data_IF_639965896800
#
_entry.id   IF_639965896800
#
_cell.length_a   1.000
_cell.length_b   1.000
_cell.length_c   1.000
_cell.angle_alpha   90.00
_cell.angle_beta   90.00
_cell.angle_gamma   90.00
#
_symmetry.space_group_name_H-M   'P 1'
#
loop_
_entity.id
_entity.type
_entity.pdbx_description
1 polymer ?
#
# COMPACT_ATOMS: atom_id res chain seq x y z
N UNK A 1 -28.27 -6.33 -18.17
CA UNK A 1 -27.16 -6.55 -17.79
C UNK A 1 -26.54 -8.05 -18.06
N UNK A 2 -25.15 -7.77 -18.31
CA UNK A 2 -24.40 -9.01 -19.05
C UNK A 2 -23.34 -9.29 -17.64
N UNK A 3 -24.16 -10.43 -17.10
CA UNK A 3 -23.97 -10.97 -15.99
C UNK A 3 -22.49 -11.68 -16.42
N UNK A 4 -22.12 -12.14 -17.58
CA UNK A 4 -20.83 -12.72 -18.12
C UNK A 4 -19.69 -11.87 -17.86
N UNK A 5 -19.96 -10.62 -18.95
CA UNK A 5 -18.91 -9.59 -18.28
C UNK A 5 -18.21 -9.27 -17.04
N UNK A 6 -19.53 -9.31 -16.07
CA UNK A 6 -19.37 -8.75 -14.35
C UNK A 6 -18.40 -10.02 -14.14
N UNK A 7 -18.38 -11.23 -14.28
CA UNK A 7 -18.31 -12.30 -13.33
C UNK A 7 -16.72 -12.67 -14.01
N UNK A 8 -16.47 -12.34 -15.39
CA UNK A 8 -15.06 -12.24 -16.27
C UNK A 8 -14.01 -11.01 -15.70
N UNK A 9 -15.07 -9.68 -15.13
CA UNK A 9 -13.92 -8.93 -14.55
C UNK A 9 -13.60 -9.39 -12.73
N UNK A 10 -14.33 -10.12 -12.19
CA UNK A 10 -14.08 -9.88 -11.03
C UNK A 10 -12.93 -11.19 -10.63
N UNK A 11 -13.20 -12.05 -11.82
CA UNK A 11 -12.03 -13.69 -12.02
C UNK A 11 -10.43 -12.82 -12.11
N UNK A 12 -10.77 -11.33 -13.34
CA UNK A 12 -9.74 -10.65 -13.54
C UNK A 12 -8.90 -10.41 -12.14
N UNK A 13 -9.61 -9.28 -11.46
CA UNK A 13 -9.18 -8.96 -10.67
C UNK A 13 -8.39 -9.74 -9.39
N UNK A 14 -9.41 -11.14 -9.01
CA UNK A 14 -8.56 -12.05 -8.42
C UNK A 14 -7.44 -12.29 -8.85
N UNK A 15 -6.95 -12.28 -9.86
CA UNK A 15 -5.73 -13.17 -10.98
C UNK A 15 -5.01 -11.94 -11.01
N UNK A 16 -5.45 -10.69 -11.35
CA UNK A 16 -4.04 -9.58 -10.86
C UNK A 16 -3.99 -9.10 -9.78
N UNK A 17 -4.52 -9.81 -8.37
CA UNK A 17 -4.36 -9.12 -7.13
C UNK A 17 -3.25 -10.32 -6.53
N UNK A 18 -4.13 -11.64 -6.90
CA UNK A 18 -2.64 -12.64 -6.97
C UNK A 18 -1.50 -12.68 -7.54
N UNK A 19 -1.42 -11.99 -8.70
CA UNK A 19 -0.24 -11.67 -9.37
C UNK A 19 0.48 -10.87 -8.61
N UNK A 20 -0.27 -9.31 -8.46
CA UNK A 20 0.60 -8.44 -7.61
C UNK A 20 1.24 -8.61 -6.19
N UNK A 21 0.44 -9.57 -5.63
CA UNK A 21 0.90 -10.42 -4.57
C UNK A 21 2.06 -11.30 -4.53
N UNK A 22 1.81 -11.99 -5.21
CA UNK A 22 3.31 -12.69 -5.64
C UNK A 22 4.71 -12.38 -6.03
N UNK A 23 4.49 -10.97 -6.65
CA UNK A 23 5.35 -10.17 -7.49
C UNK A 23 6.25 -9.73 -5.52
N UNK A 24 5.13 -8.90 -4.71
CA UNK A 24 5.59 -8.03 -3.89
C UNK A 24 6.46 -9.29 -2.76
N UNK A 25 5.45 -10.52 -2.61
CA UNK A 25 6.14 -11.69 -2.47
C UNK A 25 7.69 -11.67 -2.37
N UNK A 26 7.89 -11.74 -3.78
CA UNK A 26 9.06 -12.17 -4.10
C UNK A 26 10.48 -10.90 -4.20
N UNK A 27 9.68 -9.68 -4.12
CA UNK A 27 10.10 -8.25 -3.78
C UNK A 27 10.71 -8.33 -2.24
N UNK A 28 9.72 -8.99 -1.10
CA UNK A 28 10.40 -9.20 -0.16
C UNK A 28 10.89 -10.43 0.65
N UNK A 29 11.11 -11.29 0.36
CA UNK A 29 12.27 -12.60 -0.07
C UNK A 29 13.51 -11.97 -0.63
N UNK A 30 13.92 -10.82 -1.60
CA UNK A 30 14.67 -10.08 -1.63
C UNK A 30 15.11 -9.54 -0.77
N UNK A 31 14.43 -8.34 -0.11
CA UNK A 31 14.63 -7.38 1.06
C UNK A 31 15.17 -8.18 2.36
N UNK A 32 14.64 -9.29 2.45
CA UNK A 32 14.86 -10.07 3.57
C UNK A 32 16.70 -10.89 3.66
N UNK A 33 16.64 -11.15 2.08
CA UNK A 33 18.13 -11.65 1.95
C UNK A 33 18.79 -10.51 2.06
N UNK A 34 19.13 -9.50 1.58
CA UNK A 34 19.90 -8.09 1.80
C UNK A 34 20.05 -7.45 3.67
N UNK A 35 18.89 -7.67 3.93
CA UNK A 35 18.84 -6.97 5.23
C UNK A 35 19.51 -7.85 6.16
N UNK A 36 20.12 -9.04 6.03
CA UNK A 36 21.49 -9.33 6.72
C UNK A 36 22.66 -9.26 6.75
N UNK A 37 23.12 -8.54 5.60
CA UNK A 37 24.20 -8.09 5.14
C UNK A 37 24.39 -5.81 5.59
N UNK A 38 23.20 -5.56 5.66
CA UNK A 38 23.57 -4.09 5.64
C UNK A 38 22.39 -3.49 7.00
N UNK A 39 23.01 -3.07 7.84
CA UNK A 39 22.22 -2.47 8.29
C UNK A 39 20.98 -1.10 8.96
N UNK A 40 20.80 -0.97 7.09
CA UNK A 40 20.20 0.34 6.71
C UNK A 40 18.89 0.90 7.26
N UNK A 41 18.64 2.02 7.62
CA UNK A 41 17.74 1.88 8.37
C UNK A 41 16.25 2.28 6.80
N UNK A 42 16.64 1.89 5.65
CA UNK A 42 15.97 2.65 4.79
C UNK A 42 15.37 0.37 4.46
N UNK A 43 15.58 -0.21 5.04
CA UNK A 43 15.69 -1.98 4.23
C UNK A 43 14.28 -2.38 4.49
N UNK A 44 12.75 -2.16 5.00
CA UNK A 44 11.15 -2.39 4.59
C UNK A 44 10.74 -1.92 3.65
N UNK A 45 10.81 -1.60 2.46
CA UNK A 45 10.17 -0.73 1.98
C UNK A 45 9.45 -2.11 1.02
N UNK A 46 9.47 -3.22 0.75
CA UNK A 46 8.71 -4.57 0.13
C UNK A 46 7.93 -5.34 1.53
N UNK A 47 8.40 -5.22 2.67
CA UNK A 47 7.52 -5.88 3.83
C UNK A 47 6.71 -4.79 3.80
N UNK A 48 6.18 -3.32 3.95
CA UNK A 48 5.32 -2.30 4.19
C UNK A 48 4.40 -2.59 3.01
N UNK A 49 4.84 -2.70 1.66
CA UNK A 49 4.02 -2.62 0.59
C UNK A 49 3.14 -3.84 0.10
N UNK A 50 3.91 -5.29 0.72
CA UNK A 50 3.16 -6.74 0.86
C UNK A 50 2.32 -6.16 1.91
N UNK A 51 2.30 -5.94 2.88
CA UNK A 51 1.36 -5.89 3.94
C UNK A 51 0.27 -4.98 3.94
N UNK A 52 0.65 -3.75 3.52
CA UNK A 52 -0.41 -2.43 3.36
C UNK A 52 -1.04 -3.56 1.71
N UNK A 53 -0.62 -4.19 0.93
CA UNK A 53 -1.74 -4.79 -0.44
C UNK A 53 -2.37 -6.06 0.29
N UNK A 54 -1.64 -6.50 1.46
CA UNK A 54 -2.40 -7.97 1.80
C UNK A 54 -3.94 -7.21 3.08
N UNK A 55 -3.56 -6.32 3.46
CA UNK A 55 -4.60 -5.39 4.42
C UNK A 55 -5.78 -4.91 3.03
N UNK A 56 -5.38 -4.15 1.85
CA UNK A 56 -6.39 -4.13 1.16
C UNK A 56 -7.71 -5.70 0.45
N UNK A 57 -6.35 -6.26 -0.05
CA UNK A 57 -7.24 -7.71 -0.54
C UNK A 57 -8.06 -8.11 0.32
N UNK A 58 -7.98 -7.88 1.84
CA UNK A 58 -8.98 -8.79 2.91
C UNK A 58 -10.08 -7.88 3.08
N UNK A 59 -9.48 -6.18 2.97
CA UNK A 59 -10.85 -5.44 3.24
C UNK A 59 -11.77 -5.33 1.78
N UNK A 60 -11.13 -5.05 0.90
CA UNK A 60 -11.81 -5.24 -0.30
C UNK A 60 -12.71 -7.02 -0.57
N UNK A 61 -11.82 -8.15 0.08
CA UNK A 61 -12.27 -9.44 -0.52
C UNK A 61 -12.77 -10.50 -1.29
N UNK A 62 -11.16 -9.60 -2.07
CA UNK A 62 -10.52 -10.56 -3.11
C UNK A 62 -10.59 -11.76 -2.66
N UNK A 63 -10.30 -12.09 -1.94
CA UNK A 63 -10.07 -13.88 -1.42
C UNK A 63 -11.17 -14.09 -0.35
N UNK A 64 -12.19 -13.76 -0.17
CA UNK A 64 -13.37 -13.53 0.88
C UNK A 64 -14.02 -14.28 0.09
N UNK A 65 -15.37 -15.18 0.85
CA UNK A 65 -16.15 -16.22 0.60
C UNK A 65 -17.65 -15.48 0.76
N UNK A 66 -18.56 -16.04 0.36
CA UNK A 66 -20.16 -15.27 0.69
C UNK A 66 -20.10 -14.12 0.25
N UNK A 67 -21.07 -13.44 1.77
CA UNK A 67 -21.18 -11.98 1.84
C UNK A 67 -20.07 -11.23 1.72
N UNK A 68 -18.81 -11.67 2.32
CA UNK A 68 -17.43 -11.01 2.16
C UNK A 68 -16.65 -11.03 0.75
N UNK A 69 -17.18 -11.66 0.00
CA UNK A 69 -16.87 -12.11 -1.54
C UNK A 69 -16.45 -10.77 -2.46
N UNK A 70 -15.81 -10.16 -3.45
CA UNK A 70 -15.64 -9.09 -3.86
C UNK A 70 -16.87 -9.03 -4.96
N UNK A 71 -16.91 -10.43 -5.88
CA UNK A 71 -18.33 -10.53 -6.28
C UNK A 71 -19.56 -10.17 -5.59
N UNK A 72 -19.96 -10.44 -5.03
CA UNK A 72 -21.01 -9.98 -4.11
C UNK A 72 -21.57 -8.52 -3.43
N UNK A 73 -19.88 -7.79 -3.13
CA UNK A 73 -20.45 -6.55 -3.01
C UNK A 73 -19.87 -5.70 -4.18
N UNK A 74 -19.39 -5.67 -5.24
CA UNK A 74 -19.70 -5.21 -5.99
C UNK A 74 -20.44 -5.58 -7.37
N UNK A 75 -21.04 -6.51 -7.08
CA UNK A 75 -22.40 -6.93 -7.89
C UNK A 75 -23.25 -5.37 -8.70
N UNK A 76 -23.18 -4.48 -7.72
CA UNK A 76 -24.52 -3.76 -8.04
C UNK A 76 -22.98 -2.13 -8.59
N UNK A 77 -22.19 -2.84 -8.83
CA UNK A 77 -21.61 -1.17 -8.87
C UNK A 77 -20.26 -1.77 -10.05
N UNK A 78 -20.98 -2.14 -11.36
CA UNK A 78 -19.76 -2.49 -12.48
C UNK A 78 -18.86 -1.81 -12.71
N UNK A 79 -19.07 0.09 -12.72
CA UNK A 79 -17.91 0.82 -13.06
C UNK A 79 -16.88 1.26 -11.93
N UNK A 80 -17.17 0.20 -10.43
CA UNK A 80 -15.84 0.20 -9.99
C UNK A 80 -15.13 -0.75 -9.63
N UNK A 81 -15.75 -2.20 -10.68
CA UNK A 81 -15.15 -3.30 -10.91
C UNK A 81 -14.07 -2.95 -11.92
N UNK A 82 -14.59 -1.91 -13.10
CA UNK A 82 -13.35 -1.86 -14.03
C UNK A 82 -12.52 -0.90 -13.32
N UNK A 83 -12.72 0.10 -12.74
CA UNK A 83 -11.66 0.64 -12.01
C UNK A 83 -10.57 -0.01 -11.39
N UNK A 84 -11.47 -0.51 -10.28
CA UNK A 84 -9.99 -1.87 -9.38
C UNK A 84 -9.13 -2.60 -10.80
N UNK A 85 -9.37 -3.13 -12.04
CA UNK A 85 -9.31 -4.29 -12.96
C UNK A 85 -8.23 -3.00 -13.50
N UNK A 86 -8.31 -1.92 -13.63
CA UNK A 86 -7.40 -1.20 -14.21
C UNK A 86 -6.59 -0.76 -13.22
N UNK A 87 -6.49 0.03 -12.35
CA UNK A 87 -5.65 0.26 -11.15
C UNK A 87 -4.78 -1.33 -11.00
N UNK A 88 -5.10 -2.30 -10.77
CA UNK A 88 -4.40 -3.77 -10.07
C UNK A 88 -3.71 -3.88 -11.56
N UNK A 89 -3.67 -3.66 -12.67
CA UNK A 89 -3.10 -3.61 -14.50
C UNK A 89 -1.85 -2.41 -14.03
N UNK A 90 -2.35 -1.50 -13.71
CA UNK A 90 -1.10 -0.53 -13.89
C UNK A 90 0.00 -0.90 -12.55
N UNK A 91 -0.89 -0.59 -11.67
CA UNK A 91 -0.17 -1.48 -10.05
C UNK A 91 0.93 -2.74 -10.57
N UNK A 92 0.13 -3.97 -11.36
CA UNK A 92 0.76 -5.05 -11.93
C UNK A 92 2.41 -4.67 -12.59
N UNK A 93 2.47 -3.53 -13.73
CA UNK A 93 3.07 -2.91 -14.25
C UNK A 93 4.10 -2.29 -13.66
N UNK A 94 3.75 -1.47 -12.65
CA UNK A 94 4.78 -1.08 -11.86
C UNK A 94 6.44 -1.26 -10.56
N UNK A 95 5.11 -2.73 -10.65
CA UNK A 95 5.35 -4.23 -9.70
C UNK A 95 6.70 -4.55 -10.19
N UNK A 96 6.21 -4.70 -12.00
CA UNK A 96 7.73 -5.44 -12.83
C UNK A 96 8.36 -4.57 -12.89
N UNK A 97 7.84 -3.46 -13.38
CA UNK A 97 9.83 -2.33 -13.72
C UNK A 97 10.34 -2.48 -11.94
N UNK A 98 9.76 -2.60 -11.24
CA UNK A 98 10.48 -2.63 -9.44
C UNK A 98 11.13 -4.08 -9.46
N UNK A 99 10.61 -4.82 -10.04
CA UNK A 99 11.16 -6.14 -9.76
C UNK A 99 12.45 -6.54 -10.79
N UNK A 100 12.49 -5.52 -12.43
CA UNK A 100 13.85 -5.74 -12.93
C UNK A 100 14.65 -5.12 -12.21
N UNK A 101 16.14 -5.96 -12.46
CA UNK A 101 17.66 -5.15 -11.90
C UNK A 101 17.41 -4.35 -13.24
N UNK A 102 17.82 -2.80 -12.85
CA UNK A 102 18.15 -1.90 -13.90
C UNK A 102 19.75 -2.38 -14.91
N UNK A 103 18.92 -3.12 -15.41
CA UNK A 103 19.97 -3.05 -16.35
C UNK A 103 19.46 -2.76 -18.15
N UNK A 104 19.68 -1.26 -18.50
CA UNK A 104 19.58 -0.51 -19.56
C UNK A 104 19.01 0.61 -19.09
N UNK A 105 19.45 2.03 -19.00
CA UNK A 105 19.82 2.30 -20.52
C UNK A 105 21.24 3.82 -20.14
N UNK A 106 22.33 3.28 -20.03
CA UNK A 106 23.37 5.03 -20.27
C UNK A 106 22.69 5.16 -21.26
N UNK A 107 22.14 6.62 -21.20
CA UNK A 107 22.36 7.85 -22.48
C UNK A 107 21.07 8.82 -21.99
N UNK A 108 21.23 10.02 -22.28
CA UNK A 108 20.34 11.35 -22.54
C UNK A 108 19.80 11.91 -21.34
N UNK A 109 19.91 12.76 -20.47
CA UNK A 109 20.76 13.72 -20.72
C UNK A 109 20.78 14.73 -20.06
N UNK A 110 21.81 15.13 -19.97
CA UNK A 110 22.90 17.17 -19.25
C UNK A 110 21.94 18.05 -19.62
N UNK A 111 21.05 18.72 -19.33
CA UNK A 111 20.73 19.77 -19.20
C UNK A 111 21.07 20.18 -17.99
N UNK A 112 21.47 20.78 -17.87
CA UNK A 112 22.31 21.67 -16.22
C UNK A 112 21.21 22.78 -16.52
N UNK A 113 20.13 23.01 -15.12
CA UNK A 113 19.36 24.50 -14.99
C UNK A 113 19.73 24.15 -13.54
N UNK A 114 20.87 24.93 -13.58
CA UNK A 114 21.06 25.66 -12.35
C UNK A 114 20.38 26.81 -12.12
N UNK A 115 19.57 26.13 -10.76
CA UNK A 115 18.90 27.59 -9.99
C UNK A 115 18.82 27.88 -8.57
N UNK A 116 20.23 28.18 -8.35
CA UNK A 116 20.35 27.79 -7.36
C UNK A 116 19.67 29.42 -6.30
N UNK A 117 18.67 29.01 -5.65
CA UNK A 117 17.78 30.05 -4.97
C UNK A 117 17.56 28.89 -3.37
N UNK A 118 18.51 29.48 -2.53
CA UNK A 118 18.89 29.08 -0.98
C UNK A 118 17.93 30.24 -0.51
N UNK A 119 16.40 29.33 -0.33
CA UNK A 119 15.85 30.41 1.28
C UNK A 119 15.83 29.06 2.74
N UNK A 120 16.14 29.25 3.25
CA UNK A 120 16.26 28.20 4.88
C UNK A 120 15.05 28.95 5.46
N UNK A 121 14.20 28.17 5.24
CA UNK A 121 13.04 28.64 6.66
C UNK A 121 12.33 27.01 7.22
N UNK A 122 12.89 26.87 8.22
CA UNK A 122 12.76 25.78 9.08
C UNK A 122 11.00 26.00 9.99
N UNK A 123 10.43 24.94 9.21
CA UNK A 123 9.12 24.77 10.14
C UNK A 123 8.21 23.52 10.89
N UNK A 124 9.42 23.52 12.11
CA UNK A 124 9.42 22.29 12.75
C UNK A 124 7.79 22.10 13.40
N UNK A 125 7.22 21.57 12.92
CA UNK A 125 6.13 21.15 13.92
C UNK A 125 5.74 20.49 14.55
N UNK A 126 6.92 20.96 15.75
CA UNK A 126 6.81 19.77 17.50
C UNK A 126 5.23 20.02 17.70
N UNK A 127 4.64 19.08 17.18
CA UNK A 127 3.15 18.18 17.92
C UNK A 127 3.72 18.12 19.77
N UNK A 128 3.88 18.97 20.38
CA UNK A 128 3.61 18.87 21.99
C UNK A 128 2.43 18.48 22.36
N UNK A 129 2.49 17.00 23.24
CA UNK A 129 1.59 16.21 23.85
C UNK A 129 1.71 17.04 24.99
N UNK A 130 0.45 17.62 25.47
CA UNK A 130 0.30 17.52 26.57
C UNK A 130 0.41 16.63 27.59
N UNK A 131 1.29 16.31 28.42
CA UNK A 131 1.40 15.50 29.36
C UNK A 131 0.37 15.22 30.57
N UNK A 132 -0.64 14.44 30.30
CA UNK A 132 -1.75 14.15 31.27
C UNK A 132 -1.69 13.38 33.07
N UNK A 133 -0.99 14.41 33.86
CA UNK A 133 -0.61 13.82 34.85
C UNK A 133 -1.22 14.93 36.05
N UNK A 134 -1.97 14.84 37.23
CA UNK A 134 -2.52 14.02 37.69
C UNK A 134 -3.75 14.71 38.78
N UNK A 135 -4.68 14.13 39.33
CA UNK A 135 -5.35 13.91 40.34
C UNK A 135 -5.47 15.13 40.92
N UNK A 136 -6.88 14.61 41.08
CA UNK A 136 -8.14 15.10 42.06
C UNK A 136 -9.32 14.70 41.92
N UNK A 137 -9.43 13.61 42.84
CA UNK A 137 -9.59 13.89 43.99
C UNK A 137 -11.27 13.84 44.58
N UNK A 138 -12.24 12.73 43.77
CA UNK A 138 -13.91 12.79 44.79
C UNK A 138 -14.14 11.59 45.95
N UNK A 139 -14.33 12.38 46.80
CA UNK A 139 -14.13 11.14 47.96
C UNK A 139 -16.20 11.01 47.90
N UNK A 140 -16.12 9.48 47.82
CA UNK A 140 -17.91 8.94 48.03
C UNK A 140 -17.94 8.86 49.60
N UNK A 141 -18.88 10.02 50.02
CA UNK A 141 -19.30 9.56 51.63
C UNK A 141 -20.38 8.83 51.46
N UNK A 142 -20.44 7.95 51.54
CA UNK A 142 -21.71 6.94 51.95
C UNK A 142 -22.27 7.95 53.53
N UNK A 143 -23.31 8.33 53.35
CA UNK A 143 -24.62 8.32 54.61
C UNK A 143 -25.68 7.75 54.43
N UNK A 144 -25.70 7.10 55.58
CA UNK A 144 -26.83 6.25 55.90
C UNK A 144 -28.39 5.71 55.62
#
# INVERSE_FOLDING_TARGET
>A
MDLEAEVKDIKSIQWLAKTCSNILEALLLKENAQAEETTSREGHWASRQYAEFNLWCVKVGVHGQGLRSIDIRLKDVPETCAIIRDLLSSLQIDLKKVQQPANDVQHADKSEVEINDSDSASDSSSLSFDSLSSLSGTEFKKKQ
#
